data_IF_482396993397
#
_entry.id   IF_482396993397
#
_cell.length_a   1.000
_cell.length_b   1.000
_cell.length_c   1.000
_cell.angle_alpha   90.00
_cell.angle_beta   90.00
_cell.angle_gamma   90.00
#
_symmetry.space_group_name_H-M   'P 1'
#
loop_
_entity.id
_entity.type
_entity.pdbx_description
1 polymer ?
#
# COMPACT_ATOMS: atom_id res chain seq x y z
N UNK A 1 -2.56 38.92 35.60
CA UNK A 1 -1.99 38.82 33.92
C UNK A 1 -1.67 37.81 33.70
N UNK A 2 -0.76 37.07 34.52
CA UNK A 2 -0.01 35.65 34.20
C UNK A 2 -0.57 34.38 33.90
N UNK A 3 -1.72 34.51 34.30
CA UNK A 3 -2.77 32.88 34.37
C UNK A 3 -3.54 33.02 33.08
N UNK A 4 -4.16 34.08 32.54
CA UNK A 4 -4.56 34.54 30.98
C UNK A 4 -3.42 34.11 29.99
N UNK A 5 -2.30 34.21 30.07
CA UNK A 5 -1.11 33.62 28.91
C UNK A 5 -1.09 32.96 29.25
N UNK A 6 -0.86 31.44 30.27
CA UNK A 6 -1.21 29.93 30.22
C UNK A 6 -2.19 29.15 29.27
N UNK A 7 -3.15 30.33 29.37
CA UNK A 7 -4.52 29.25 28.59
C UNK A 7 -4.22 29.40 26.97
N UNK A 8 -4.03 30.37 26.72
CA UNK A 8 -3.34 30.70 25.35
C UNK A 8 -2.21 30.10 24.40
N UNK A 9 -1.49 29.45 25.65
CA UNK A 9 -0.38 28.51 24.62
C UNK A 9 -0.93 27.41 24.43
N UNK A 10 -1.42 26.63 25.02
CA UNK A 10 -2.43 25.53 25.36
C UNK A 10 -3.37 25.52 24.25
N UNK A 11 -4.17 26.38 23.41
CA UNK A 11 -4.52 26.28 22.29
C UNK A 11 -4.10 26.41 20.82
N UNK A 12 -3.26 26.73 21.09
CA UNK A 12 -1.80 26.86 19.62
C UNK A 12 -1.23 25.31 18.92
N UNK A 13 -0.97 24.24 20.07
CA UNK A 13 -0.88 22.93 20.06
C UNK A 13 -1.68 22.24 19.30
N UNK A 14 -2.49 22.36 19.03
CA UNK A 14 -3.97 21.08 18.90
C UNK A 14 -4.37 21.79 17.30
N UNK A 15 -3.24 22.78 17.09
CA UNK A 15 -3.73 23.15 15.43
C UNK A 15 -3.02 22.47 14.52
N UNK A 16 -2.45 20.88 14.65
CA UNK A 16 -1.59 19.98 13.54
C UNK A 16 -2.59 19.84 12.51
N UNK A 17 -2.50 20.28 11.14
CA UNK A 17 -3.63 19.76 10.20
C UNK A 17 -4.01 18.22 10.02
N UNK A 18 -5.04 18.05 10.56
CA UNK A 18 -5.72 16.65 9.92
C UNK A 18 -5.92 16.40 8.58
N UNK A 19 -5.19 17.23 8.22
CA UNK A 19 -6.03 17.43 6.63
C UNK A 19 -5.43 16.15 5.55
N UNK A 20 -3.74 15.93 6.03
CA UNK A 20 -2.77 15.71 4.96
C UNK A 20 -3.10 13.99 4.61
N UNK A 21 -4.16 13.15 4.96
CA UNK A 21 -4.40 11.86 4.90
C UNK A 21 -5.81 11.37 4.02
N UNK A 22 -6.68 12.44 4.20
CA UNK A 22 -7.43 11.94 2.89
C UNK A 22 -7.03 13.04 1.81
N UNK A 23 -5.74 13.34 1.14
CA UNK A 23 -5.80 14.51 -0.29
C UNK A 23 -4.85 12.80 -0.54
N UNK A 24 -3.90 11.74 0.08
CA UNK A 24 -3.05 11.20 -0.63
C UNK A 24 -4.02 9.84 -1.50
N UNK A 25 -5.12 9.22 -0.57
CA UNK A 25 -6.21 8.47 -0.75
C UNK A 25 -6.85 8.78 -1.83
N UNK A 26 -7.61 9.94 -1.76
CA UNK A 26 -8.33 10.67 -3.27
C UNK A 26 -7.06 10.90 -4.03
N UNK A 27 -5.85 11.50 -4.05
CA UNK A 27 -4.94 11.57 -5.01
C UNK A 27 -5.01 10.02 -5.78
N UNK A 28 -4.40 9.00 -4.79
CA UNK A 28 -4.30 7.47 -5.32
C UNK A 28 -5.48 6.90 -5.59
N UNK A 29 -6.41 6.81 -5.50
CA UNK A 29 -7.74 6.21 -5.97
C UNK A 29 -8.31 7.22 -7.50
N UNK A 30 -7.99 8.79 -7.38
CA UNK A 30 -8.41 9.51 -8.66
C UNK A 30 -7.30 8.75 -9.95
N UNK A 31 -5.92 8.69 -9.34
CA UNK A 31 -4.70 7.94 -10.38
C UNK A 31 -5.29 6.49 -10.70
N UNK A 32 -5.69 6.07 -9.76
CA UNK A 32 -5.84 4.17 -10.09
C UNK A 32 -7.18 4.17 -10.84
N UNK A 33 -8.22 4.81 -10.54
CA UNK A 33 -9.38 4.37 -11.15
C UNK A 33 -9.77 5.67 -12.10
N UNK A 34 -9.20 6.13 -12.72
CA UNK A 34 -9.23 7.72 -13.54
C UNK A 34 -8.22 7.72 -14.88
N UNK A 35 -6.88 7.15 -14.69
CA UNK A 35 -5.92 7.36 -15.31
C UNK A 35 -6.33 6.20 -16.68
N UNK A 36 -6.83 7.01 -17.98
CA UNK A 36 -6.85 6.82 -19.04
C UNK A 36 -5.23 5.86 -19.43
N UNK A 37 -5.67 5.28 -20.60
CA UNK A 37 -4.01 4.82 -21.21
C UNK A 37 -3.60 6.02 -21.85
N UNK A 38 -3.70 7.02 -22.15
CA UNK A 38 -3.45 8.49 -22.95
C UNK A 38 -2.89 9.38 -21.68
N UNK A 39 -3.24 9.21 -20.18
CA UNK A 39 -3.05 10.03 -19.36
C UNK A 39 -1.89 9.41 -18.41
N UNK A 40 -1.27 8.48 -19.01
CA UNK A 40 -0.44 7.82 -18.26
C UNK A 40 1.30 8.59 -18.51
N UNK A 41 1.08 9.43 -19.42
CA UNK A 41 2.65 9.95 -19.02
C UNK A 41 2.84 11.13 -17.81
N UNK A 42 1.24 12.16 -18.23
CA UNK A 42 1.12 12.99 -17.58
C UNK A 42 1.47 12.84 -15.76
N UNK A 43 0.83 11.48 -15.87
CA UNK A 43 0.23 10.94 -14.26
C UNK A 43 1.53 10.24 -13.65
N UNK A 44 3.02 9.67 -14.71
CA UNK A 44 4.24 9.88 -14.29
C UNK A 44 5.15 10.55 -13.67
N UNK A 45 4.80 11.48 -14.72
CA UNK A 45 5.15 12.87 -14.43
C UNK A 45 4.93 13.63 -13.25
N UNK A 46 3.96 13.60 -12.64
CA UNK A 46 3.59 13.88 -11.54
C UNK A 46 3.76 13.13 -9.94
N UNK A 47 3.93 11.39 -10.54
CA UNK A 47 5.00 11.10 -9.47
C UNK A 47 6.01 11.50 -9.14
N UNK A 48 6.75 11.16 -10.27
CA UNK A 48 8.17 11.90 -10.02
C UNK A 48 8.64 13.05 -9.66
N UNK A 49 7.56 14.35 -9.99
CA UNK A 49 7.63 15.33 -9.50
C UNK A 49 7.04 15.63 -7.75
N UNK A 50 6.23 14.54 -7.63
CA UNK A 50 5.72 14.35 -5.74
C UNK A 50 6.96 14.11 -5.23
N UNK A 51 7.68 12.67 -5.55
CA UNK A 51 9.04 12.27 -5.13
C UNK A 51 10.22 13.50 -5.07
N UNK A 52 10.33 14.08 -5.98
CA UNK A 52 11.47 14.62 -5.85
C UNK A 52 11.52 16.24 -5.25
N UNK A 53 9.93 16.58 -4.86
CA UNK A 53 9.66 17.73 -4.17
C UNK A 53 9.62 17.28 -2.78
N UNK A 54 9.33 15.77 -2.24
CA UNK A 54 8.99 15.12 -0.93
C UNK A 54 10.30 15.51 -0.31
N UNK A 55 9.99 15.63 1.23
CA UNK A 55 11.26 15.64 2.47
C UNK A 55 10.73 14.43 3.08
N UNK A 56 9.31 13.80 3.27
CA UNK A 56 8.93 12.85 4.29
C UNK A 56 9.07 11.87 3.51
N UNK A 57 9.82 10.69 4.04
CA UNK A 57 9.95 9.55 3.98
C UNK A 57 8.43 9.26 3.41
N UNK A 58 7.23 9.35 4.02
CA UNK A 58 6.01 8.94 3.91
C UNK A 58 5.07 9.43 2.68
N UNK A 59 5.79 10.11 2.05
CA UNK A 59 5.39 11.08 1.11
C UNK A 59 6.29 10.44 -0.03
N UNK A 60 7.15 10.34 -0.29
CA UNK A 60 8.02 9.73 -1.11
C UNK A 60 7.61 8.41 -1.03
N UNK A 61 7.23 7.39 -0.30
CA UNK A 61 7.06 6.51 -0.58
C UNK A 61 5.49 6.06 -1.16
N UNK A 62 4.76 6.56 -0.92
CA UNK A 62 3.77 7.23 -1.47
C UNK A 62 3.66 7.61 -3.04
N UNK A 63 4.44 7.94 -3.04
CA UNK A 63 5.15 8.71 -4.69
C UNK A 63 5.82 7.44 -5.68
N UNK A 64 6.82 6.79 -4.74
CA UNK A 64 6.66 5.23 -5.39
C UNK A 64 5.62 4.13 -5.49
N UNK A 65 5.11 4.44 -4.17
CA UNK A 65 3.56 3.27 -5.12
C UNK A 65 2.81 3.85 -5.89
N UNK A 66 2.79 5.13 -6.35
CA UNK A 66 2.01 5.63 -7.45
C UNK A 66 2.51 5.29 -8.71
N UNK A 67 3.98 5.72 -8.85
CA UNK A 67 4.81 5.14 -10.04
C UNK A 67 4.13 3.45 -10.24
N UNK A 68 4.81 2.57 -8.88
CA UNK A 68 4.39 1.53 -9.42
C UNK A 68 3.13 0.89 -9.93
N UNK A 69 2.28 1.65 -9.01
CA UNK A 69 0.22 1.32 -9.91
C UNK A 69 0.28 1.58 -11.59
N UNK A 70 1.06 2.69 -11.77
CA UNK A 70 0.83 3.30 -13.45
C UNK A 70 2.06 2.35 -14.43
N UNK A 71 2.86 1.99 -13.69
CA UNK A 71 3.16 0.71 -14.31
C UNK A 71 2.87 -0.64 -14.89
N UNK A 72 2.42 -0.90 -13.37
CA UNK A 72 1.37 -2.16 -13.48
C UNK A 72 0.14 -2.09 -14.31
N UNK A 73 -0.08 -0.58 -14.56
CA UNK A 73 -1.33 -0.26 -15.78
C UNK A 73 -0.79 -0.62 -16.98
N UNK A 74 0.20 -0.36 -16.95
CA UNK A 74 1.24 -0.19 -18.72
C UNK A 74 1.32 -1.95 -19.04
N UNK A 75 1.45 -2.83 -17.50
CA UNK A 75 1.48 -4.09 -18.43
C UNK A 75 3.59 -4.01 -17.46
N UNK A 76 3.92 -2.63 -17.56
CA UNK A 76 5.72 -3.30 -17.00
C UNK A 76 5.90 -3.91 -15.99
N UNK A 77 5.38 -4.43 -15.46
CA UNK A 77 5.69 -5.56 -14.02
C UNK A 77 6.88 -5.25 -13.52
N UNK A 78 8.19 -5.58 -14.40
CA UNK A 78 9.32 -4.93 -14.01
C UNK A 78 9.73 -3.66 -13.20
N UNK A 79 9.18 -2.43 -13.71
CA UNK A 79 9.08 -1.38 -12.96
C UNK A 79 8.16 -1.31 -11.80
N UNK A 80 7.19 -2.51 -11.81
CA UNK A 80 5.99 -1.62 -11.26
C UNK A 80 6.66 -2.34 -9.94
N UNK A 81 7.50 -3.77 -10.00
CA UNK A 81 8.11 -4.17 -8.94
C UNK A 81 8.85 -3.15 -8.70
N UNK A 82 10.11 -3.00 -8.77
CA UNK A 82 11.00 -1.90 -8.86
C UNK A 82 10.55 -1.17 -7.68
N UNK A 83 10.06 -0.09 -8.30
CA UNK A 83 9.45 1.28 -7.44
C UNK A 83 8.47 1.00 -6.18
N UNK A 84 7.37 -0.78 -6.29
CA UNK A 84 7.22 -1.08 -5.02
C UNK A 84 7.99 -1.34 -3.72
N UNK A 85 9.22 -1.82 -4.18
CA UNK A 85 10.39 -2.45 -3.31
C UNK A 85 11.23 -1.20 -3.20
N UNK A 86 11.62 -0.34 -3.28
CA UNK A 86 12.09 0.79 -3.33
C UNK A 86 11.12 1.28 -2.13
N UNK A 87 9.72 1.74 -2.58
CA UNK A 87 8.55 2.02 -1.62
C UNK A 87 8.73 1.47 -0.02
N UNK A 88 9.20 -0.18 -0.71
CA UNK A 88 9.09 -1.39 0.92
C UNK A 88 10.57 -0.47 1.79
N UNK A 89 11.67 -0.44 0.63
CA UNK A 89 12.71 0.00 1.92
C UNK A 89 12.49 1.52 2.90
N UNK A 90 11.48 2.36 2.21
CA UNK A 90 11.62 3.57 2.74
C UNK A 90 10.46 3.46 3.81
N UNK A 91 9.32 2.77 3.67
CA UNK A 91 8.22 2.52 4.57
C UNK A 91 8.93 2.03 5.92
N UNK A 92 9.79 1.50 5.64
CA UNK A 92 10.57 0.88 6.95
C UNK A 92 11.16 1.62 8.25
N UNK A 93 11.17 2.98 7.35
CA UNK A 93 11.78 3.73 7.89
C UNK A 93 10.33 4.90 8.89
N UNK A 94 9.28 4.01 8.71
CA UNK A 94 8.19 5.14 8.95
C UNK A 94 7.43 4.54 9.92
N UNK A 95 6.07 4.84 11.03
CA UNK A 95 5.76 3.85 11.61
C UNK A 95 3.86 3.45 10.96
N UNK A 96 3.89 3.87 9.37
CA UNK A 96 2.84 3.36 8.98
C UNK A 96 2.38 2.22 8.93
N UNK A 97 2.16 1.46 9.32
CA UNK A 97 2.16 -0.21 9.21
C UNK A 97 0.80 -0.58 8.62
N UNK A 98 -0.51 0.43 7.84
CA UNK A 98 -0.97 0.25 7.06
C UNK A 98 -0.81 0.21 5.64
N UNK A 99 0.14 1.07 5.22
CA UNK A 99 0.85 1.87 4.26
C UNK A 99 1.76 0.55 3.65
N UNK A 100 2.86 0.55 4.50
CA UNK A 100 3.63 -0.84 4.89
C UNK A 100 2.60 -2.32 3.96
N UNK A 101 1.61 -2.74 4.90
CA UNK A 101 1.12 -3.61 4.60
C UNK A 101 0.43 -3.40 2.75
N UNK A 102 -0.18 -2.39 2.77
CA UNK A 102 -0.30 -2.29 1.11
C UNK A 102 0.16 -2.78 0.40
N UNK A 103 1.67 -2.06 0.43
CA UNK A 103 2.96 -2.18 -0.43
C UNK A 103 3.15 -3.55 -0.35
N UNK A 104 2.69 -4.46 1.06
CA UNK A 104 3.40 -5.89 0.69
C UNK A 104 2.43 -6.54 -0.16
N UNK A 105 1.27 -6.08 -0.06
CA UNK A 105 0.01 -6.75 -0.93
C UNK A 105 0.35 -6.51 -2.12
N UNK A 106 0.51 -5.32 -2.93
CA UNK A 106 1.09 -5.33 -4.26
C UNK A 106 2.06 -6.24 -4.50
N UNK A 107 2.78 -5.99 -3.55
CA UNK A 107 4.52 -6.82 -4.21
C UNK A 107 4.33 -8.39 -4.23
N UNK A 108 3.19 -9.38 -3.55
CA UNK A 108 2.98 -10.29 -3.09
C UNK A 108 2.14 -10.57 -4.42
N UNK A 109 1.34 -9.74 -4.78
CA UNK A 109 0.56 -10.13 -6.24
C UNK A 109 1.64 -9.52 -7.31
N UNK A 110 2.57 -8.69 -7.83
CA UNK A 110 3.02 -8.38 -8.64
C UNK A 110 4.14 -9.34 -8.89
N UNK A 111 4.69 -10.39 -7.41
CA UNK A 111 5.55 -11.30 -7.91
C UNK A 111 5.35 -12.42 -8.08
N UNK A 112 3.87 -12.58 -7.65
CA UNK A 112 2.91 -14.05 -8.02
C UNK A 112 2.76 -13.48 -9.86
N UNK A 113 2.35 -12.52 -10.20
CA UNK A 113 2.06 -12.54 -11.89
C UNK A 113 3.39 -12.78 -12.59
N UNK A 114 4.42 -12.50 -11.99
CA UNK A 114 5.33 -12.86 -12.91
C UNK A 114 6.13 -14.24 -12.50
N UNK A 115 5.41 -14.89 -11.83
CA UNK A 115 5.62 -16.56 -11.59
C UNK A 115 6.89 -16.47 -10.60
N UNK A 116 7.37 -15.57 -10.02
CA UNK A 116 8.21 -15.46 -8.98
C UNK A 116 7.50 -15.75 -7.57
N UNK A 117 7.34 -17.06 -7.25
CA UNK A 117 5.85 -17.40 -6.10
C UNK A 117 6.95 -17.32 -4.54
N UNK A 118 8.37 -17.86 -4.92
CA UNK A 118 8.71 -17.91 -3.16
C UNK A 118 8.87 -16.46 -3.08
N UNK A 119 9.47 -15.42 -3.79
CA UNK A 119 8.96 -13.99 -3.62
C UNK A 119 7.83 -13.50 -3.00
N UNK A 120 6.60 -13.79 -4.01
CA UNK A 120 5.25 -13.81 -3.64
C UNK A 120 4.81 -14.46 -2.22
N UNK A 121 4.94 -15.78 -2.01
CA UNK A 121 4.98 -16.08 -0.69
C UNK A 121 5.78 -15.39 0.73
N UNK A 122 6.84 -14.84 0.44
CA UNK A 122 7.97 -14.02 1.14
C UNK A 122 6.73 -13.05 1.74
N UNK A 123 6.28 -12.25 0.61
CA UNK A 123 5.85 -10.80 0.91
C UNK A 123 4.36 -11.28 1.77
N UNK A 124 3.72 -12.56 1.14
CA UNK A 124 2.07 -12.92 2.03
C UNK A 124 2.40 -13.07 3.52
N UNK A 125 3.50 -13.80 3.58
CA UNK A 125 3.67 -13.72 5.37
C UNK A 125 4.38 -12.75 5.90
N UNK A 126 5.33 -11.27 5.14
CA UNK A 126 5.21 -10.48 5.55
C UNK A 126 3.80 -9.34 5.90
N UNK A 127 2.78 -9.62 4.77
CA UNK A 127 1.67 -9.01 5.60
C UNK A 127 0.86 -9.66 6.06
N UNK A 128 1.05 -10.86 6.66
CA UNK A 128 0.21 -11.52 7.60
C UNK A 128 0.80 -10.92 9.14
N UNK A 129 2.44 -10.97 9.40
CA UNK A 129 2.91 -10.19 10.50
C UNK A 129 2.61 -8.57 10.64
N UNK A 130 2.29 -8.09 9.22
CA UNK A 130 1.34 -6.45 9.70
C UNK A 130 0.51 -6.23 10.24
N UNK A 131 -0.11 -7.84 9.45
CA UNK A 131 -1.67 -7.62 9.78
C UNK A 131 -1.96 -7.67 11.48
N UNK A 132 -1.40 -8.40 11.91
CA UNK A 132 -1.36 -8.87 13.65
C UNK A 132 -1.00 -6.93 14.49
N UNK A 133 -0.81 -5.96 13.56
CA UNK A 133 -0.16 -4.88 13.70
C UNK A 133 -1.15 -3.84 13.90
N UNK A 134 -2.29 -3.98 12.42
CA UNK A 134 -3.37 -3.09 12.14
C UNK A 134 -3.99 -3.05 13.36
N UNK A 135 -4.22 -1.84 13.92
CA UNK A 135 -5.62 -1.65 14.58
C UNK A 135 -7.09 -1.38 14.13
N UNK A 136 -7.24 -0.62 13.15
CA UNK A 136 -8.43 -0.61 12.43
C UNK A 136 -8.92 -2.36 12.19
N UNK A 137 -10.01 -2.65 12.36
CA UNK A 137 -10.60 -3.76 11.98
C UNK A 137 -11.01 -3.88 11.25
N UNK A 138 -11.78 -3.41 9.90
CA UNK A 138 -12.14 -3.20 8.98
C UNK A 138 -10.73 -3.47 7.29
N UNK A 139 -9.60 -2.73 8.14
CA UNK A 139 -8.50 -3.04 7.42
C UNK A 139 -7.52 -3.93 7.23
N UNK A 140 -7.53 -4.55 8.82
CA UNK A 140 -7.18 -5.54 9.32
C UNK A 140 -7.96 -6.72 8.74
N UNK A 141 -9.34 -6.83 8.90
CA UNK A 141 -9.81 -8.23 8.09
C UNK A 141 -9.64 -8.15 6.38
N UNK A 142 -9.38 -6.96 5.91
CA UNK A 142 -9.46 -6.74 4.40
C UNK A 142 -7.97 -7.04 4.07
N UNK A 143 -7.14 -6.95 4.90
CA UNK A 143 -5.47 -6.90 4.79
C UNK A 143 -5.37 -8.97 5.03
N UNK A 144 -6.28 -9.23 5.78
CA UNK A 144 -6.35 -11.07 5.98
C UNK A 144 -6.97 -11.62 4.84
N UNK A 145 -8.39 -11.18 4.45
CA UNK A 145 -8.84 -11.50 2.83
C UNK A 145 -7.71 -11.15 1.84
N UNK A 146 -7.15 -10.40 1.38
CA UNK A 146 -6.23 -10.30 0.34
C UNK A 146 -5.33 -10.82 0.30
N UNK A 147 -4.39 -11.46 1.16
CA UNK A 147 -3.01 -12.61 1.69
C UNK A 147 -3.73 -13.94 1.31
N UNK A 148 -4.90 -13.62 2.08
CA UNK A 148 -5.60 -15.46 2.00
C UNK A 148 -5.56 -15.86 0.27
N UNK A 149 -6.40 -14.52 -0.45
CA UNK A 149 -7.12 -14.59 -1.99
C UNK A 149 -5.79 -14.92 -2.75
N UNK A 150 -4.39 -14.05 -2.51
CA UNK A 150 -2.84 -14.29 -3.12
C UNK A 150 -2.65 -16.03 -2.44
N UNK A 151 -2.78 -16.75 -1.40
CA UNK A 151 -2.14 -17.70 -1.33
C UNK A 151 -3.47 -18.29 -2.35
N UNK A 152 -4.74 -18.60 -2.16
CA UNK A 152 -5.21 -18.94 -3.21
C UNK A 152 -4.92 -19.23 -4.52
N UNK A 153 -4.58 -18.11 -5.12
CA UNK A 153 -4.26 -17.88 -6.58
C UNK A 153 -2.86 -18.64 -6.76
N UNK A 154 -1.80 -18.73 -5.77
CA UNK A 154 -1.00 -18.98 -5.53
C UNK A 154 -0.85 -21.16 -5.56
N UNK A 155 -1.81 -21.41 -5.33
CA UNK A 155 -2.51 -23.22 -5.44
C UNK A 155 -2.80 -23.47 -6.14
N UNK A 156 -3.66 -22.56 -6.67
CA UNK A 156 -4.62 -22.72 -8.15
C UNK A 156 -3.37 -22.79 -9.16
N UNK A 157 -2.86 -21.81 -8.85
CA UNK A 157 -1.49 -21.82 -10.48
C UNK A 157 -0.38 -23.39 -10.39
N UNK A 158 -0.34 -23.76 -8.94
CA UNK A 158 0.08 -25.34 -8.90
C UNK A 158 -1.22 -26.78 -9.01
N UNK A 159 -2.28 -26.15 -9.38
CA UNK A 159 -3.59 -27.21 -9.50
C UNK A 159 -3.57 -27.92 -8.00
N UNK A 160 -3.08 -27.21 -6.95
CA UNK A 160 -3.56 -27.41 -5.69
C UNK A 160 -4.95 -27.00 -5.28
N UNK A 161 -5.92 -27.34 -5.83
CA UNK A 161 -7.45 -26.88 -5.82
C UNK A 161 -7.72 -26.88 -4.28
N UNK A 162 -7.63 -28.29 -3.67
CA UNK A 162 -8.11 -28.54 -2.22
C UNK A 162 -7.42 -27.31 -0.83
N UNK A 163 -6.27 -26.84 -1.50
CA UNK A 163 -5.56 -25.62 -0.65
C UNK A 163 -5.96 -24.37 -1.09
N UNK A 164 -6.36 -24.23 -2.48
CA UNK A 164 -6.83 -23.07 -2.72
C UNK A 164 -8.25 -22.67 -1.91
N UNK A 165 -8.89 -23.39 -2.47
CA UNK A 165 -10.24 -23.56 -1.53
C UNK A 165 -10.32 -23.74 -0.20
N UNK A 166 -9.44 -23.90 0.39
CA UNK A 166 -9.45 -23.73 2.57
C UNK A 166 -8.54 -22.07 2.18
N UNK A 167 -7.79 -21.59 1.41
CA UNK A 167 -7.87 -20.10 1.35
C UNK A 167 -8.67 -19.00 1.21
N UNK A 168 -9.48 -19.83 0.18
CA UNK A 168 -10.84 -18.69 -0.17
C UNK A 168 -11.61 -18.91 0.64
N UNK A 169 -12.01 -20.14 1.85
CA UNK A 169 -13.08 -20.47 3.00
C UNK A 169 -12.55 -19.54 3.77
N UNK A 170 -11.17 -19.24 4.33
CA UNK A 170 -10.06 -18.25 5.19
C UNK A 170 -11.01 -16.70 4.56
N UNK A 171 -10.92 -16.48 3.44
CA UNK A 171 -11.22 -15.34 2.72
C UNK A 171 -12.36 -14.75 3.39
N UNK A 172 -13.85 -15.85 3.23
CA UNK A 172 -14.75 -15.12 3.49
C UNK A 172 -14.96 -15.02 5.06
N UNK A 173 -14.14 -15.58 5.88
CA UNK A 173 -14.68 -15.02 7.33
C UNK A 173 -14.22 -14.07 7.63
N UNK A 174 -13.81 -13.16 6.66
CA UNK A 174 -13.08 -11.72 6.72
C UNK A 174 -14.32 -10.36 5.96
N UNK A 175 -15.21 -11.07 5.27
CA UNK A 175 -16.28 -10.39 4.41
C UNK A 175 -17.68 -10.41 5.51
#
# INVERSE_FOLDING_TARGET
>A
MLKILKGLVFFLITASPIYAQDDFDCIYDKITTKTTQQKLPEAQKTADSLYRFSQDPLDKTKSLMLSAHLYQQQGDFKKAIYYAENADVLINKTNNVELASRITEFLARQYRLVGLRERSKKYINKGFELAKKIQDPKRHNETLGILNQELAHCEMELENYPMAVKYLGNLFKFL
#
